data_IF_561279652781
#
_entry.id   IF_561279652781
#
_cell.length_a   1.000
_cell.length_b   1.000
_cell.length_c   1.000
_cell.angle_alpha   90.00
_cell.angle_beta   90.00
_cell.angle_gamma   90.00
#
_symmetry.space_group_name_H-M   'P 1'
#
loop_
_entity.id
_entity.type
_entity.pdbx_description
1 polymer ?
#
# COMPACT_ATOMS: atom_id res chain seq x y z
N UNK A 1 -10.52 10.16 -2.97
CA UNK A 1 -9.62 9.49 -1.24
C UNK A 1 -9.29 10.57 -0.55
N UNK A 2 -9.44 10.70 0.23
CA UNK A 2 -7.78 11.15 1.35
C UNK A 2 -6.69 10.36 1.84
N UNK A 3 -5.44 10.80 1.67
CA UNK A 3 -4.69 10.04 2.10
C UNK A 3 -4.42 10.55 3.60
N UNK A 4 -4.59 9.22 4.27
CA UNK A 4 -4.06 9.62 5.53
C UNK A 4 -2.91 8.49 6.18
N UNK A 5 -2.19 7.66 6.05
CA UNK A 5 -1.42 6.81 6.08
C UNK A 5 -0.40 6.92 5.54
N UNK A 6 -0.48 7.08 4.09
CA UNK A 6 0.46 7.35 3.35
C UNK A 6 1.44 8.28 3.76
N UNK A 7 1.03 10.17 4.03
CA UNK A 7 1.68 10.52 4.19
C UNK A 7 2.63 10.78 5.26
N UNK A 8 2.85 9.69 6.34
CA UNK A 8 3.17 9.38 7.09
C UNK A 8 4.22 8.25 7.31
N UNK A 9 4.23 7.57 5.76
CA UNK A 9 5.30 7.16 5.54
C UNK A 9 6.92 7.45 5.16
N UNK A 10 7.68 6.26 5.41
CA UNK A 10 8.99 7.00 4.94
C UNK A 10 9.20 6.43 3.61
N UNK A 11 10.09 7.11 2.74
CA UNK A 11 10.34 6.79 1.68
C UNK A 11 10.41 5.67 1.17
N UNK A 12 11.07 4.84 1.99
CA UNK A 12 11.36 2.81 1.07
C UNK A 12 9.80 2.59 1.39
N UNK A 13 9.08 2.98 2.46
CA UNK A 13 7.31 2.24 2.43
C UNK A 13 6.70 3.04 1.58
N UNK A 14 6.73 4.57 1.36
CA UNK A 14 6.31 4.81 -0.16
C UNK A 14 6.37 4.26 -1.50
N UNK A 15 7.46 3.75 -1.75
CA UNK A 15 7.97 3.15 -2.67
C UNK A 15 7.65 1.67 -3.15
N UNK A 16 7.09 0.51 -1.61
CA UNK A 16 6.56 -0.36 -1.97
C UNK A 16 5.86 0.09 -1.78
N UNK A 17 4.70 0.75 -1.12
CA UNK A 17 3.13 1.03 -1.65
C UNK A 17 2.63 1.53 -3.05
N UNK A 18 3.56 2.17 -3.79
CA UNK A 18 3.89 1.95 -5.50
C UNK A 18 4.06 0.69 -6.27
N UNK A 19 4.79 0.15 -5.58
CA UNK A 19 4.91 -1.03 -6.52
C UNK A 19 3.85 -1.91 -7.30
N UNK A 20 3.94 -2.18 -8.56
CA UNK A 20 2.58 -3.00 -8.96
C UNK A 20 3.06 -4.63 -8.61
N UNK A 21 1.59 -5.24 -8.08
CA UNK A 21 1.51 -6.61 -8.07
C UNK A 21 2.64 -7.69 -8.92
N UNK A 22 2.15 -7.10 -10.20
CA UNK A 22 2.99 -7.85 -11.18
C UNK A 22 3.79 -7.14 -11.99
N UNK A 23 5.21 -7.46 -12.25
CA UNK A 23 6.07 -6.77 -13.05
C UNK A 23 6.53 -8.06 -13.81
N UNK A 24 6.63 -7.72 -15.17
CA UNK A 24 7.10 -8.77 -16.37
C UNK A 24 8.87 -7.84 -15.71
N UNK A 25 9.47 -8.83 -15.26
CA UNK A 25 10.87 -8.68 -15.23
C UNK A 25 11.55 -10.00 -16.43
N UNK A 26 12.82 -9.44 -16.86
CA UNK A 26 14.04 -10.46 -17.19
C UNK A 26 13.73 -11.97 -16.93
N UNK A 27 13.41 -12.35 -15.96
CA UNK A 27 13.20 -13.84 -15.41
C UNK A 27 11.57 -14.32 -15.40
N UNK A 28 10.86 -13.57 -16.04
CA UNK A 28 9.55 -13.90 -16.16
C UNK A 28 8.71 -12.87 -14.95
N UNK A 29 7.20 -13.49 -14.76
CA UNK A 29 6.27 -12.85 -14.25
C UNK A 29 6.36 -12.94 -12.09
N UNK A 30 6.98 -12.16 -11.77
CA UNK A 30 7.29 -11.70 -10.53
C UNK A 30 5.90 -11.24 -9.73
N UNK A 31 5.07 -11.91 -9.19
CA UNK A 31 3.81 -11.63 -8.20
C UNK A 31 4.66 -11.06 -6.99
N UNK A 32 4.12 -9.96 -6.48
CA UNK A 32 4.76 -8.63 -5.28
C UNK A 32 3.43 -8.63 -4.23
N UNK A 33 3.61 -9.17 -3.15
CA UNK A 33 2.13 -8.96 -2.17
C UNK A 33 3.08 -7.75 -0.89
N UNK A 34 2.27 -6.98 -1.26
CA UNK A 34 2.46 -5.62 -0.16
C UNK A 34 2.08 -6.21 1.29
N UNK A 35 3.20 -6.51 1.90
CA UNK A 35 2.89 -6.80 3.76
C UNK A 35 3.45 -5.70 4.18
N UNK A 36 2.86 -4.88 5.13
CA UNK A 36 3.31 -3.65 6.31
C UNK A 36 3.86 -4.76 7.31
N UNK A 37 4.68 -4.56 8.08
CA UNK A 37 5.15 -4.75 9.15
C UNK A 37 4.79 -4.84 9.97
N UNK A 38 4.20 -5.06 11.76
CA UNK A 38 3.47 -4.89 12.47
C UNK A 38 3.65 -3.99 13.45
N UNK A 39 4.96 -3.46 13.41
CA UNK A 39 5.48 -2.07 13.96
C UNK A 39 5.32 -1.09 13.15
N UNK A 40 5.04 -1.25 11.90
CA UNK A 40 4.46 0.24 11.28
C UNK A 40 3.28 0.52 11.24
N UNK A 41 2.55 -0.63 11.56
CA UNK A 41 0.78 -0.38 11.48
C UNK A 41 0.79 0.01 13.45
N UNK A 42 1.44 -0.14 13.71
CA UNK A 42 1.31 0.20 15.67
C UNK A 42 1.42 1.34 15.22
N UNK A 43 2.73 1.72 14.84
CA UNK A 43 3.24 3.19 14.70
C UNK A 43 2.07 4.02 14.64
N UNK A 44 1.65 4.12 13.21
CA UNK A 44 0.71 4.32 12.31
C UNK A 44 -1.06 4.56 13.38
N UNK A 45 -1.44 3.13 13.90
CA UNK A 45 -2.50 3.31 15.11
C UNK A 45 -2.29 4.16 15.91
N UNK A 46 -1.10 4.21 16.77
CA UNK A 46 -0.97 5.44 17.71
C UNK A 46 -0.71 6.53 17.08
N UNK A 47 -0.50 7.37 15.79
CA UNK A 47 -0.46 8.57 15.52
C UNK A 47 -1.64 8.77 14.60
N UNK A 48 -2.73 7.91 14.48
CA UNK A 48 -3.93 8.05 13.65
C UNK A 48 -4.94 8.39 14.71
N UNK A 49 -4.60 7.72 15.77
CA UNK A 49 -5.60 7.15 16.84
C UNK A 49 -6.82 6.27 16.96
N UNK A 50 -6.20 5.36 15.34
CA UNK A 50 -6.90 4.36 14.56
C UNK A 50 -6.20 2.63 15.35
N UNK A 51 -7.70 2.09 15.60
CA UNK A 51 -7.01 0.53 15.98
C UNK A 51 -6.85 -0.26 14.81
N UNK A 52 -5.74 -1.00 14.99
CA UNK A 52 -4.48 -1.79 13.94
C UNK A 52 -5.36 -2.27 13.01
N UNK A 53 -6.63 -2.78 12.80
CA UNK A 53 -7.20 -3.30 12.02
C UNK A 53 -7.80 -2.02 10.56
N UNK A 54 -7.96 -0.88 11.16
CA UNK A 54 -8.95 0.02 10.48
C UNK A 54 -7.36 0.65 9.45
N UNK A 55 -6.20 0.79 9.99
CA UNK A 55 -4.92 1.00 9.16
C UNK A 55 -4.76 0.05 8.62
N UNK A 56 -4.95 -1.19 8.64
CA UNK A 56 -4.27 -2.23 7.57
C UNK A 56 -5.52 -1.43 5.97
N UNK A 57 -6.79 -1.44 6.69
CA UNK A 57 -7.48 -1.21 5.67
C UNK A 57 -7.09 0.22 4.94
N UNK A 58 -6.99 1.03 5.70
CA UNK A 58 -6.73 2.86 5.12
C UNK A 58 -5.77 2.36 4.29
N UNK A 59 -4.36 1.16 4.44
CA UNK A 59 -3.68 1.45 4.10
C UNK A 59 -3.27 0.45 2.72
N UNK A 60 -4.65 -0.15 2.74
CA UNK A 60 -5.48 -1.24 1.36
C UNK A 60 -5.99 -0.30 0.60
N UNK A 61 -6.56 0.62 0.81
CA UNK A 61 -7.62 1.84 0.22
C UNK A 61 -6.48 2.40 -0.50
N UNK A 62 -5.79 3.18 0.42
CA UNK A 62 -4.87 4.23 -0.28
C UNK A 62 -4.10 3.52 -1.36
N UNK A 63 -3.35 2.36 -0.99
CA UNK A 63 -2.80 1.57 -2.00
C UNK A 63 -3.62 1.08 -3.31
N UNK A 64 -4.34 0.73 -3.01
CA UNK A 64 -5.35 0.62 -4.36
C UNK A 64 -5.59 1.79 -5.46
N UNK A 65 -6.08 3.04 -4.42
CA UNK A 65 -6.36 4.12 -5.00
C UNK A 65 -4.80 5.41 -5.78
N UNK A 66 -4.07 4.62 -4.51
CA UNK A 66 -2.67 4.91 -5.97
C UNK A 66 -1.88 4.48 -6.73
N UNK A 67 -2.05 3.08 -6.66
CA UNK A 67 -2.01 2.20 -8.30
C UNK A 67 -2.80 2.89 -8.88
N UNK A 68 -4.54 3.06 -8.61
CA UNK A 68 -5.40 3.29 -9.92
C UNK A 68 -4.85 4.85 -10.71
N UNK A 69 -4.35 5.43 -10.02
CA UNK A 69 -3.85 6.71 -10.00
C UNK A 69 -2.44 6.81 -11.15
N UNK A 70 -1.98 5.92 -10.86
CA UNK A 70 -0.52 5.89 -11.60
C UNK A 70 -0.72 4.65 -12.70
N UNK A 71 -1.73 3.62 -12.65
CA UNK A 71 -1.17 2.47 -14.12
C UNK A 71 -2.68 2.26 -14.43
N UNK A 72 -3.65 3.11 -13.87
CA UNK A 72 -4.87 3.20 -14.56
C UNK A 72 -6.36 2.45 -13.61
N UNK A 73 -7.60 2.37 -14.10
CA UNK A 73 -8.61 1.99 -13.46
C UNK A 73 -8.50 0.62 -13.31
N UNK A 74 -8.10 0.05 -14.48
CA UNK A 74 -8.19 -1.36 -14.60
C UNK A 74 -7.13 -2.35 -13.08
N UNK A 75 -7.12 -1.82 -12.27
CA UNK A 75 -6.06 -2.17 -11.16
C UNK A 75 -7.46 -2.47 -10.36
N UNK A 76 -7.30 -3.95 -9.99
CA UNK A 76 -8.42 -4.64 -8.94
C UNK A 76 -8.16 -4.76 -7.70
N UNK A 77 -8.84 -5.12 -6.66
CA UNK A 77 -8.61 -5.18 -4.98
C UNK A 77 -7.54 -6.07 -4.82
N UNK A 78 -7.33 -6.84 -6.17
CA UNK A 78 -6.63 -8.80 -6.16
C UNK A 78 -4.98 -7.99 -6.30
N UNK A 79 -4.84 -6.55 -7.17
CA UNK A 79 -3.48 -6.47 -7.01
C UNK A 79 -2.96 -5.43 -5.72
N UNK A 80 -3.52 -5.33 -5.05
CA UNK A 80 -3.12 -4.56 -3.63
C UNK A 80 -2.09 -5.89 -2.73
#
# INVERSE_FOLDING_TARGET
MELKAFPLLDTRCKRLMLRRKHRVGKRGRQTYHYRPQQRLINRLAAQLQMPPQAVRQQIAQERLYLLRQMYGPDIGPQDV
#
